data_IF_216391898716
#
_entry.id   IF_216391898716
#
_cell.length_a   1.000
_cell.length_b   1.000
_cell.length_c   1.000
_cell.angle_alpha   90.00
_cell.angle_beta   90.00
_cell.angle_gamma   90.00
#
_symmetry.space_group_name_H-M   'P 1'
#
loop_
_entity.id
_entity.type
_entity.pdbx_description
1 polymer ?
#
# COMPACT_ATOMS: atom_id res chain seq x y z
N UNK A 1 13.44 18.97 -16.28
CA UNK A 1 11.74 18.84 -16.79
C UNK A 1 11.53 19.11 -15.45
N UNK A 2 10.59 20.03 -14.88
CA UNK A 2 10.47 20.44 -13.62
C UNK A 2 9.18 19.60 -12.94
N UNK A 3 9.50 18.43 -12.20
CA UNK A 3 8.77 18.32 -11.10
C UNK A 3 8.20 19.77 -10.18
N UNK A 4 7.10 20.31 -10.45
CA UNK A 4 6.80 21.27 -9.67
C UNK A 4 5.96 20.45 -8.14
N UNK A 5 6.36 21.06 -7.17
CA UNK A 5 6.29 20.43 -5.57
C UNK A 5 4.56 20.14 -5.35
N UNK A 6 3.70 19.02 -5.71
CA UNK A 6 2.90 18.17 -5.11
C UNK A 6 3.26 18.00 -4.08
N UNK A 7 2.36 18.35 -3.14
CA UNK A 7 2.63 17.73 -1.54
C UNK A 7 3.10 16.35 -1.68
N UNK A 8 3.38 15.88 -0.28
CA UNK A 8 4.21 14.23 -0.17
C UNK A 8 2.88 13.76 -0.48
N UNK A 9 1.51 13.72 0.14
CA UNK A 9 0.61 13.04 -0.08
C UNK A 9 0.70 12.89 -1.87
N UNK A 10 0.49 13.86 -2.60
CA UNK A 10 0.00 13.79 -4.13
C UNK A 10 1.21 12.99 -4.72
N UNK A 11 2.40 12.85 -4.18
CA UNK A 11 3.34 12.30 -4.91
C UNK A 11 3.56 10.45 -4.55
N UNK A 12 2.80 10.37 -3.36
CA UNK A 12 2.51 8.88 -3.20
C UNK A 12 1.18 8.32 -3.46
N UNK A 13 0.22 9.22 -4.30
CA UNK A 13 -0.91 8.18 -5.10
C UNK A 13 -0.78 8.31 -6.31
N UNK A 14 0.28 9.41 -7.14
CA UNK A 14 0.89 9.43 -8.13
C UNK A 14 1.57 7.62 -8.30
N UNK A 15 2.33 7.68 -7.40
CA UNK A 15 2.97 6.36 -7.78
C UNK A 15 2.33 5.11 -7.33
N UNK A 16 1.09 5.16 -6.59
CA UNK A 16 0.44 3.88 -6.46
C UNK A 16 -0.82 4.28 -7.85
N UNK A 17 -0.82 5.34 -8.65
CA UNK A 17 -1.68 5.30 -10.02
C UNK A 17 -0.78 4.28 -10.89
N UNK A 18 0.54 4.76 -10.86
CA UNK A 18 1.44 3.71 -12.03
C UNK A 18 1.31 2.21 -11.89
N UNK A 19 1.53 2.42 -10.26
CA UNK A 19 1.27 0.60 -10.18
C UNK A 19 0.14 0.34 -10.47
N UNK A 20 -1.41 0.96 -10.33
CA UNK A 20 -2.21 0.39 -10.86
C UNK A 20 -2.61 0.54 -12.55
N UNK A 21 -1.62 1.28 -13.35
CA UNK A 21 -1.53 1.50 -14.56
C UNK A 21 -1.17 0.36 -15.14
N UNK A 22 0.47 0.24 -14.13
CA UNK A 22 1.09 -1.22 -14.76
C UNK A 22 0.45 -2.26 -14.66
N UNK A 23 -0.28 -2.65 -13.38
CA UNK A 23 -1.39 -4.08 -13.22
C UNK A 23 -2.25 -4.22 -14.27
N UNK A 24 -2.86 -2.86 -14.27
CA UNK A 24 -3.91 -2.88 -15.49
C UNK A 24 -3.65 -3.24 -16.86
N UNK A 25 -2.23 -2.91 -17.33
CA UNK A 25 -1.39 -2.90 -18.82
C UNK A 25 -1.30 -4.79 -18.97
N UNK A 26 -1.09 -5.54 -17.51
CA UNK A 26 -0.95 -6.74 -17.32
C UNK A 26 -2.25 -7.68 -17.37
N UNK A 27 -2.89 -7.47 -16.45
CA UNK A 27 -3.89 -7.79 -16.16
C UNK A 27 -5.24 -7.52 -16.73
N UNK A 28 -5.54 -6.73 -17.24
CA UNK A 28 -7.31 -6.15 -18.00
C UNK A 28 -6.55 -4.82 -18.64
N UNK A 29 -5.95 -5.53 -19.90
CA UNK A 29 -5.64 -4.48 -20.74
C UNK A 29 -6.93 -3.48 -21.46
N UNK A 30 -7.56 -3.78 -21.64
CA UNK A 30 -9.09 -3.61 -22.02
C UNK A 30 -9.47 -2.64 -21.30
N UNK A 31 -9.57 -2.86 -20.32
CA UNK A 31 -10.05 -1.24 -18.90
C UNK A 31 -8.95 -0.31 -19.19
N UNK A 32 -8.06 0.01 -20.28
CA UNK A 32 -7.01 1.45 -20.58
C UNK A 32 -7.41 2.02 -21.88
N UNK A 33 -8.10 3.30 -21.78
CA UNK A 33 -8.42 3.96 -22.82
C UNK A 33 -7.21 5.04 -23.32
N UNK A 34 -6.40 4.49 -24.43
CA UNK A 34 -5.28 5.40 -25.20
C UNK A 34 -4.00 4.50 -24.25
N UNK A 35 -4.13 3.67 -23.32
CA UNK A 35 -3.20 3.31 -22.57
C UNK A 35 -2.90 4.17 -21.71
N UNK A 36 -4.28 4.68 -21.17
CA UNK A 36 -4.32 5.49 -19.28
C UNK A 36 -5.58 4.96 -18.77
N UNK A 37 -5.54 5.02 -17.65
CA UNK A 37 -6.26 4.71 -17.01
C UNK A 37 -7.32 6.25 -16.83
N UNK A 38 -8.40 5.88 -17.02
CA UNK A 38 -9.71 6.69 -17.40
C UNK A 38 -10.72 6.22 -16.26
N UNK A 39 -11.14 7.31 -15.25
CA UNK A 39 -12.09 6.80 -14.69
C UNK A 39 -13.43 6.69 -15.28
N UNK A 40 -14.82 6.72 -14.54
CA UNK A 40 -14.82 5.29 -13.83
C UNK A 40 -14.56 4.14 -13.98
N UNK A 41 -13.71 3.40 -13.41
CA UNK A 41 -13.04 2.22 -13.66
C UNK A 41 -14.22 1.14 -13.06
N UNK A 42 -14.37 -0.18 -12.99
CA UNK A 42 -15.50 -1.27 -12.85
C UNK A 42 -14.91 -1.12 -11.56
N UNK A 43 -15.46 -1.30 -10.20
CA UNK A 43 -15.42 -1.84 -8.95
C UNK A 43 -14.70 -3.15 -8.65
N UNK A 44 -15.19 -4.33 -9.62
CA UNK A 44 -14.16 -5.25 -9.50
C UNK A 44 -12.90 -5.06 -10.08
N UNK A 45 -12.18 -4.08 -10.53
CA UNK A 45 -11.57 -4.36 -11.09
C UNK A 45 -10.06 -2.98 -10.04
N UNK A 46 -11.38 -2.61 -9.51
CA UNK A 46 -11.13 -1.66 -8.15
C UNK A 46 -10.62 -2.56 -6.85
N UNK A 47 -11.26 -3.36 -6.91
CA UNK A 47 -11.47 -4.24 -5.80
C UNK A 47 -9.80 -5.50 -6.18
N UNK A 48 -9.78 -6.44 -7.55
CA UNK A 48 -8.75 -6.69 -7.83
C UNK A 48 -7.24 -6.43 -7.50
N UNK A 49 -7.28 -4.76 -7.50
CA UNK A 49 -6.14 -3.94 -8.00
C UNK A 49 -5.92 -3.95 -5.88
N UNK A 50 -6.78 -3.90 -5.60
CA UNK A 50 -6.41 -3.59 -3.98
C UNK A 50 -6.21 -5.54 -3.64
N UNK A 51 -6.61 -6.22 -3.66
CA UNK A 51 -6.14 -7.70 -3.62
C UNK A 51 -4.87 -8.09 -4.10
N UNK A 52 -4.56 -7.70 -5.00
CA UNK A 52 -3.10 -7.72 -5.70
C UNK A 52 -2.28 -6.62 -4.71
N UNK A 53 -2.42 -5.23 -4.37
CA UNK A 53 -1.99 -4.65 -3.33
C UNK A 53 -1.74 -5.10 -2.21
N UNK A 54 -2.80 -6.11 -1.12
CA UNK A 54 -2.70 -6.40 -0.04
C UNK A 54 -1.50 -7.60 0.59
N UNK A 55 -1.07 -8.25 -1.09
CA UNK A 55 0.02 -9.33 -0.95
C UNK A 55 1.35 -8.52 -1.14
N UNK A 56 2.43 -9.08 -0.56
CA UNK A 56 3.32 -8.62 -1.15
C UNK A 56 4.54 -9.77 -1.57
N UNK A 57 5.33 -8.64 -2.90
CA UNK A 57 5.09 -9.52 -4.42
C UNK A 57 7.09 -8.88 -4.43
N UNK A 58 7.14 -10.41 -4.97
CA UNK A 58 8.90 -10.46 -5.51
C UNK A 58 9.22 -9.37 -6.74
N UNK A 59 10.31 -9.12 -7.22
CA UNK A 59 10.43 -8.33 -8.75
C UNK A 59 10.07 -8.76 -9.40
N UNK A 60 9.64 -9.88 -10.08
CA UNK A 60 9.18 -10.85 -10.73
C UNK A 60 7.82 -10.67 -10.76
N UNK A 61 7.01 -10.20 -9.41
CA UNK A 61 5.40 -9.91 -9.56
C UNK A 61 4.52 -11.13 -8.61
N UNK A 62 5.52 -12.56 -8.65
CA UNK A 62 5.47 -13.63 -7.44
C UNK A 62 4.79 -13.00 -6.34
N UNK A 63 3.86 -13.98 -5.53
CA UNK A 63 3.77 -13.57 -4.46
C UNK A 63 4.51 -14.54 -3.63
N UNK A 64 4.99 -13.76 -2.44
CA UNK A 64 6.04 -14.04 -1.43
C UNK A 64 5.91 -15.59 -0.80
N UNK A 65 6.83 -16.61 -0.89
CA UNK A 65 6.07 -17.66 0.22
C UNK A 65 6.94 -17.88 0.97
N UNK A 66 6.58 -17.79 2.05
CA UNK A 66 5.57 -17.67 2.79
C UNK A 66 4.79 -16.60 2.65
N UNK A 67 3.31 -16.61 2.17
CA UNK A 67 2.38 -15.46 2.04
C UNK A 67 2.60 -14.18 3.20
N UNK A 68 3.13 -13.36 2.58
CA UNK A 68 3.27 -11.83 3.65
C UNK A 68 2.23 -11.14 2.89
N UNK A 69 1.53 -9.94 4.08
CA UNK A 69 0.74 -8.88 3.70
C UNK A 69 1.30 -7.87 4.04
N UNK A 70 0.66 -6.76 3.13
CA UNK A 70 0.81 -5.20 3.32
C UNK A 70 0.71 -4.75 4.85
N UNK A 71 1.36 -3.33 5.09
CA UNK A 71 0.57 -2.75 6.37
C UNK A 71 -0.58 -1.95 5.65
N UNK A 72 -1.88 -2.11 6.74
CA UNK A 72 -3.32 -1.17 6.61
C UNK A 72 -2.65 0.31 5.83
N UNK A 73 -1.56 0.93 6.36
CA UNK A 73 -1.00 2.18 5.91
C UNK A 73 -1.02 2.30 4.48
N UNK A 74 -0.38 1.20 4.17
CA UNK A 74 0.38 1.04 3.16
C UNK A 74 -0.75 0.76 1.61
N UNK A 75 -1.56 0.30 1.83
CA UNK A 75 -2.82 -0.66 1.19
C UNK A 75 -4.23 0.66 1.19
N UNK A 76 -4.20 1.48 2.36
CA UNK A 76 -5.14 2.24 2.75
C UNK A 76 -4.71 3.00 1.33
N UNK A 77 -3.54 3.34 1.52
CA UNK A 77 -2.64 4.68 0.77
C UNK A 77 -3.06 4.40 -1.11
N UNK A 78 -3.41 3.06 -1.64
CA UNK A 78 -4.01 3.25 -2.71
C UNK A 78 -5.22 2.90 -2.91
N UNK A 79 -6.19 2.75 -1.76
CA UNK A 79 -7.44 3.13 -2.10
C UNK A 79 -7.36 4.62 -2.32
N UNK A 80 -6.77 5.53 -1.09
CA UNK A 80 -6.78 6.99 -1.21
C UNK A 80 -6.47 7.35 -2.53
N UNK A 81 -5.22 6.57 -3.09
CA UNK A 81 -5.04 6.80 -4.69
C UNK A 81 -5.99 6.78 -5.73
N UNK A 82 -7.14 5.90 -5.55
CA UNK A 82 -8.16 5.52 -6.07
C UNK A 82 -9.26 6.75 -6.12
N UNK A 83 -9.50 6.76 -4.75
CA UNK A 83 -10.28 8.15 -4.83
C UNK A 83 -9.98 9.57 -4.87
N UNK A 84 -9.03 9.87 -5.02
CA UNK A 84 -8.10 10.94 -5.65
C UNK A 84 -8.36 10.78 -6.63
N UNK A 85 -8.18 9.62 -7.61
CA UNK A 85 -8.52 9.98 -8.83
C UNK A 85 -9.84 10.42 -9.35
N UNK A 86 -10.61 9.67 -8.97
CA UNK A 86 -12.17 10.29 -9.45
C UNK A 86 -12.27 11.85 -8.26
N UNK A 87 -12.07 11.95 -7.84
CA UNK A 87 -12.06 13.41 -7.13
C UNK A 87 -11.43 14.67 -8.30
N UNK A 88 -10.15 14.17 -9.15
CA UNK A 88 -9.67 14.76 -10.15
C UNK A 88 -10.16 14.45 -11.51
N UNK A 89 -11.28 13.44 -11.90
CA UNK A 89 -12.17 13.48 -12.43
C UNK A 89 -13.36 14.06 -12.94
N UNK A 90 -13.40 15.02 -11.28
CA UNK A 90 -14.58 15.49 -10.99
C UNK A 90 -16.09 14.82 -11.09
N UNK A 91 -15.48 13.37 -10.37
CA UNK A 91 -16.53 11.96 -10.44
C UNK A 91 -16.92 11.81 -8.86
N UNK A 92 -17.76 11.11 -7.95
CA UNK A 92 -18.44 11.34 -7.25
C UNK A 92 -17.79 9.60 -6.69
N UNK A 93 -16.95 9.37 -5.80
CA UNK A 93 -16.89 7.81 -5.61
C UNK A 93 -18.43 7.39 -4.74
N UNK A 94 -19.12 6.15 -5.37
CA UNK A 94 -20.05 5.69 -4.63
C UNK A 94 -19.52 4.97 -3.15
N UNK A 95 -21.04 5.01 -2.47
CA UNK A 95 -20.95 4.52 -0.84
C UNK A 95 -20.36 2.70 -1.13
N UNK A 96 -21.07 2.17 -1.99
CA UNK A 96 -21.27 1.02 -2.55
C UNK A 96 -19.05 0.47 -2.67
N UNK A 97 -18.94 1.57 -3.77
CA UNK A 97 -17.68 1.76 -4.27
C UNK A 97 -16.47 1.34 -3.03
N UNK A 98 -17.11 2.33 -1.95
CA UNK A 98 -16.10 2.69 -0.74
C UNK A 98 -16.19 1.43 0.23
N UNK A 99 -17.50 1.15 0.66
CA UNK A 99 -17.52 -0.43 1.49
C UNK A 99 -16.99 -1.59 0.93
N UNK A 100 -17.12 -1.57 -0.65
CA UNK A 100 -16.61 -2.84 -1.35
C UNK A 100 -14.37 -2.67 -0.95
N UNK A 101 -14.03 -1.73 -1.49
CA UNK A 101 -13.09 -1.63 -1.07
C UNK A 101 -12.34 -1.68 0.37
N UNK A 102 -13.19 -0.99 1.41
CA UNK A 102 -12.42 -1.38 2.66
C UNK A 102 -12.81 -2.72 3.04
N UNK A 103 -13.98 -3.55 2.96
CA UNK A 103 -14.08 -5.07 2.68
C UNK A 103 -13.00 -5.99 2.51
N UNK A 104 -12.85 -5.54 0.85
CA UNK A 104 -11.31 -6.30 0.54
C UNK A 104 -10.21 -5.81 1.34
N UNK A 105 -9.61 -5.10 1.86
CA UNK A 105 -8.81 -4.90 3.05
C UNK A 105 -8.44 -5.82 4.12
N UNK A 106 -9.98 -5.41 4.92
CA UNK A 106 -10.38 -6.71 5.74
C UNK A 106 -10.22 -8.05 5.56
N UNK A 107 -10.68 -8.44 4.42
CA UNK A 107 -10.38 -9.89 3.47
C UNK A 107 -9.40 -10.72 3.78
N UNK A 108 -8.03 -9.60 3.13
CA UNK A 108 -6.31 -9.94 3.62
C UNK A 108 -5.91 -9.66 4.91
N UNK A 109 -7.19 -9.54 6.09
CA UNK A 109 -6.24 -9.19 7.29
C UNK A 109 -5.73 -7.96 7.44
N UNK A 110 -5.67 -6.90 6.52
CA UNK A 110 -5.18 -5.96 6.65
C UNK A 110 -5.95 -4.80 7.15
N UNK A 111 -5.93 -5.02 8.44
CA UNK A 111 -6.90 -4.12 9.52
C UNK A 111 -6.39 -2.77 9.99
N UNK A 112 -7.10 -1.74 10.16
CA UNK A 112 -7.30 -0.52 10.26
C UNK A 112 -6.75 -0.50 11.86
N UNK A 113 -6.90 -1.30 12.93
CA UNK A 113 -6.63 -1.38 14.53
C UNK A 113 -4.94 -1.60 14.59
N UNK A 114 -4.64 -2.29 13.32
CA UNK A 114 -3.02 -2.55 13.12
C UNK A 114 -1.92 -0.88 12.93
N UNK A 115 -2.90 -0.47 12.81
CA UNK A 115 -1.69 1.39 12.23
C UNK A 115 -0.92 1.73 13.69
N UNK A 116 -1.97 2.05 15.05
CA UNK A 116 -1.10 1.75 16.17
C UNK A 116 -0.07 1.12 16.65
N UNK A 117 -0.39 -0.25 16.50
CA UNK A 117 0.59 -0.89 17.38
C UNK A 117 2.10 -0.99 16.24
N UNK A 118 1.54 -0.67 14.87
CA UNK A 118 3.60 -0.77 14.55
C UNK A 118 3.93 0.38 15.00
N UNK A 119 3.56 1.47 14.74
CA UNK A 119 3.57 3.07 15.68
C UNK A 119 4.52 2.81 16.95
N UNK A 120 3.61 1.94 17.68
CA UNK A 120 3.90 1.62 19.26
C UNK A 120 4.85 0.67 19.10
N UNK A 121 5.36 -0.32 18.52
CA UNK A 121 6.23 -1.01 18.28
C UNK A 121 8.15 -0.25 17.68
N UNK A 122 7.69 0.82 17.06
CA UNK A 122 8.77 1.43 16.87
C UNK A 122 9.09 2.43 17.81
N UNK A 123 8.32 3.15 18.33
CA UNK A 123 8.33 4.11 19.25
C UNK A 123 9.46 3.43 20.37
N UNK A 124 8.92 1.95 20.76
CA UNK A 124 9.68 1.53 21.46
C UNK A 124 10.60 1.27 21.74
N UNK A 125 10.71 0.62 20.23
CA UNK A 125 12.66 0.26 19.75
C UNK A 125 13.53 1.17 19.77
N UNK A 126 12.56 2.66 19.40
CA UNK A 126 13.37 4.14 19.64
C UNK A 126 13.88 4.35 20.95
N UNK A 127 12.81 4.60 21.74
CA UNK A 127 13.39 4.20 23.35
C UNK A 127 14.73 3.53 23.70
N UNK A 128 14.09 2.56 23.66
CA UNK A 128 15.29 1.51 24.20
C UNK A 128 16.57 1.48 23.65
N UNK A 129 16.82 1.72 21.97
CA UNK A 129 17.67 2.10 21.45
C UNK A 129 18.85 3.29 21.65
N UNK A 130 18.10 4.72 22.67
CA UNK A 130 18.60 5.56 23.26
C UNK A 130 18.64 5.76 24.50
N UNK A 131 18.47 4.71 25.53
CA UNK A 131 18.46 4.08 26.61
C UNK A 131 20.27 3.99 27.06
N UNK A 132 20.97 5.14 27.76
CA UNK A 132 21.80 4.47 28.17
C UNK A 132 22.31 3.07 28.94
N UNK A 133 23.24 2.26 28.47
CA UNK A 133 23.11 0.91 28.98
C UNK A 133 22.38 0.37 28.81
N UNK A 134 21.03 0.40 27.47
CA UNK A 134 20.32 -0.47 27.18
C UNK A 134 20.52 -1.31 26.35
N UNK A 135 19.49 -2.59 25.73
CA UNK A 135 20.13 -3.70 25.23
C UNK A 135 20.53 -2.85 23.38
N UNK A 136 21.42 -3.99 23.05
CA UNK A 136 21.75 -3.87 22.02
C UNK A 136 20.82 -3.56 20.90
N UNK A 137 20.95 -2.57 19.77
CA UNK A 137 20.18 -2.02 18.40
C UNK A 137 20.14 -3.74 17.70
N UNK A 138 20.24 -4.89 18.09
CA UNK A 138 20.42 -6.00 17.21
C UNK A 138 19.30 -6.92 18.09
N UNK A 139 19.41 -6.39 19.48
CA UNK A 139 18.56 -7.54 20.27
C UNK A 139 17.06 -6.79 20.27
N UNK A 140 17.31 -5.68 19.81
CA UNK A 140 15.77 -4.53 20.22
C UNK A 140 15.15 -5.15 19.00
N UNK A 141 15.66 -5.26 17.31
CA UNK A 141 15.41 -5.80 16.41
C UNK A 141 14.93 -7.14 16.62
N UNK A 142 15.50 -7.87 17.07
CA UNK A 142 14.72 -9.26 16.88
C UNK A 142 13.88 -9.74 17.37
N UNK A 143 13.93 -8.87 18.78
CA UNK A 143 12.26 -8.95 19.94
C UNK A 143 11.06 -8.24 19.49
N UNK A 144 11.71 -6.86 17.94
CA UNK A 144 10.32 -6.39 17.91
C UNK A 144 9.74 -7.04 16.55
N UNK A 145 10.39 -8.23 16.13
CA UNK A 145 10.30 -8.78 15.41
C UNK A 145 10.07 -8.64 13.57
N UNK A 146 10.95 -7.40 13.60
CA UNK A 146 11.87 -7.17 12.68
C UNK A 146 12.12 -7.87 11.17
N UNK A 147 11.87 -8.41 10.40
CA UNK A 147 12.63 -8.89 9.52
C UNK A 147 13.93 -8.44 8.47
N UNK A 148 15.00 -8.83 8.55
CA UNK A 148 16.32 -7.53 8.14
C UNK A 148 16.26 -7.35 6.67
N UNK A 149 15.20 -8.10 5.33
CA UNK A 149 15.37 -8.11 4.22
C UNK A 149 16.32 -8.88 3.82
N UNK A 150 16.63 -9.29 2.92
CA UNK A 150 17.47 -10.18 2.24
C UNK A 150 18.52 -8.85 2.49
N UNK A 151 19.43 -9.82 3.02
CA UNK A 151 20.81 -8.87 3.43
C UNK A 151 21.70 -9.20 2.39
N UNK A 152 22.12 -8.73 1.52
CA UNK A 152 23.18 -9.11 0.40
C UNK A 152 24.45 -8.43 1.10
N UNK A 153 25.09 -9.45 1.77
CA UNK A 153 26.82 -9.03 2.56
C UNK A 153 27.34 -9.19 1.09
#
# INVERSE_FOLDING_TARGET
>A
MLLRYGSKTRYQYEKSLVRLKAWLQREHPGSLSGGEVVPPLDPAICKGFLAYECVKRGPDGAELDPQQFKSYSAVNGCKSAIKFMYKQANLRVSEELDALLAAEMSTYGVLVKDIGTHSFRKGVASELSNTPGGPEAVNVWLRAGWTLGTVQG
#
